data_IF_741245344068
#
_entry.id   IF_741245344068
#
_cell.length_a   1.000
_cell.length_b   1.000
_cell.length_c   1.000
_cell.angle_alpha   90.00
_cell.angle_beta   90.00
_cell.angle_gamma   90.00
#
_symmetry.space_group_name_H-M   'P 1'
#
loop_
_entity.id
_entity.type
_entity.pdbx_description
1 polymer ?
#
# COMPACT_ATOMS: atom_id res chain seq x y z
N UNK A 1 62.16 -9.58 0.33
CA UNK A 1 61.31 -8.30 0.60
C UNK A 1 61.69 -7.93 -0.60
N UNK A 2 59.96 -7.89 -1.27
CA UNK A 2 59.09 -7.30 -2.35
C UNK A 2 57.65 -7.12 -1.74
N UNK A 3 57.70 -5.64 -1.76
CA UNK A 3 55.95 -5.00 -1.64
C UNK A 3 55.73 -5.19 -2.72
N UNK A 4 54.49 -5.90 -2.92
CA UNK A 4 53.33 -5.67 -3.68
C UNK A 4 51.90 -5.39 -2.94
N UNK A 5 51.95 -3.94 -2.96
CA UNK A 5 50.31 -3.76 -2.52
C UNK A 5 49.30 -4.05 -3.70
N UNK A 6 48.00 -4.30 -3.15
CA UNK A 6 46.57 -3.77 -3.62
C UNK A 6 46.11 -4.15 -2.32
N UNK A 7 45.48 -2.82 -2.52
CA UNK A 7 44.80 -1.95 -1.55
C UNK A 7 42.95 -2.37 -1.31
N UNK A 8 42.73 -2.00 -0.14
CA UNK A 8 41.93 -2.67 0.69
C UNK A 8 40.66 -1.03 0.17
N UNK A 9 39.95 -1.39 -0.32
CA UNK A 9 39.23 -0.07 -0.41
C UNK A 9 37.76 -1.85 -1.05
N UNK A 10 37.42 -2.17 0.11
CA UNK A 10 35.81 -2.65 0.11
C UNK A 10 35.43 -1.30 0.10
N UNK A 11 34.59 -1.02 -1.45
CA UNK A 11 33.50 -0.07 -1.62
C UNK A 11 32.40 -0.43 -0.80
N UNK A 12 32.34 0.30 0.26
CA UNK A 12 30.84 0.15 0.58
C UNK A 12 29.92 1.30 -0.56
N UNK A 13 29.33 0.55 -0.66
CA UNK A 13 28.07 0.97 -1.95
C UNK A 13 27.28 1.79 -0.88
N UNK A 14 27.38 2.86 -0.97
CA UNK A 14 26.34 3.75 0.06
C UNK A 14 24.79 3.77 -0.68
N UNK A 15 24.40 2.97 0.53
CA UNK A 15 23.20 3.04 0.57
C UNK A 15 22.73 4.05 1.70
N UNK A 16 22.75 5.63 1.03
CA UNK A 16 22.37 6.83 1.29
C UNK A 16 20.59 6.67 1.68
N UNK A 17 20.54 6.31 2.94
CA UNK A 17 19.14 6.83 3.08
C UNK A 17 18.71 8.15 2.53
N UNK A 18 17.04 8.10 1.61
CA UNK A 18 16.57 9.16 0.96
C UNK A 18 16.88 10.74 2.06
N UNK A 19 17.75 11.55 1.96
CA UNK A 19 17.46 12.64 2.61
C UNK A 19 16.04 13.45 1.81
N UNK A 20 15.46 13.79 3.04
CA UNK A 20 14.08 15.09 2.65
C UNK A 20 13.26 14.36 1.97
N UNK A 21 11.92 15.58 2.08
CA UNK A 21 10.81 15.71 1.47
C UNK A 21 10.18 15.13 0.28
N UNK A 22 11.63 14.31 -0.42
CA UNK A 22 11.21 13.49 -1.66
C UNK A 22 9.85 13.29 -2.06
N UNK A 23 9.00 13.59 -3.00
CA UNK A 23 8.28 12.80 -3.22
C UNK A 23 8.29 11.23 -3.47
N UNK A 24 7.58 10.33 -3.42
CA UNK A 24 7.78 8.71 -3.06
C UNK A 24 7.83 8.50 -5.01
N UNK A 25 8.55 7.71 -5.22
CA UNK A 25 8.68 7.43 -6.08
C UNK A 25 7.31 7.26 -7.65
N UNK A 26 6.62 6.97 -6.82
CA UNK A 26 5.16 6.81 -7.59
C UNK A 26 4.44 7.89 -7.10
N UNK A 27 3.61 8.33 -8.04
CA UNK A 27 2.20 9.10 -7.72
C UNK A 27 1.23 8.40 -6.86
N UNK A 28 0.78 8.41 -5.96
CA UNK A 28 0.04 7.29 -5.12
C UNK A 28 -1.47 8.41 -4.80
N UNK A 29 -1.88 9.48 -5.84
CA UNK A 29 -3.00 10.25 -5.37
C UNK A 29 -3.93 9.24 -6.07
N UNK A 30 -4.25 8.45 -6.85
CA UNK A 30 -5.64 7.43 -6.91
C UNK A 30 -5.38 6.32 -6.10
N UNK A 31 -4.89 6.05 -5.37
CA UNK A 31 -4.57 5.10 -4.12
C UNK A 31 -5.05 5.42 -3.28
N UNK A 32 -4.86 6.91 -2.60
CA UNK A 32 -5.23 7.86 -1.49
C UNK A 32 -6.53 7.82 -2.08
N UNK A 33 -6.99 8.64 -3.02
CA UNK A 33 -8.78 8.41 -3.50
C UNK A 33 -9.45 7.28 -3.10
N UNK A 34 -8.69 6.08 -3.61
CA UNK A 34 -9.67 4.85 -3.56
C UNK A 34 -9.39 4.30 -2.08
N UNK A 35 -8.61 4.41 -1.08
CA UNK A 35 -8.84 4.19 0.20
C UNK A 35 -9.54 5.26 1.35
N UNK A 36 -9.69 6.60 0.86
CA UNK A 36 -11.03 7.69 1.21
C UNK A 36 -12.14 6.74 1.11
N UNK A 37 -12.03 6.05 -0.24
CA UNK A 37 -13.64 5.82 -0.31
C UNK A 37 -14.00 4.55 -0.04
N UNK A 38 -13.01 3.48 0.02
CA UNK A 38 -13.17 2.42 1.01
C UNK A 38 -13.97 2.66 2.64
N UNK A 39 -12.78 3.83 3.49
CA UNK A 39 -12.80 4.34 4.66
C UNK A 39 -14.58 4.97 4.35
N UNK A 40 -15.00 5.58 3.88
CA UNK A 40 -15.57 6.35 3.78
C UNK A 40 -17.33 5.32 3.53
N UNK A 41 -17.02 4.20 2.88
CA UNK A 41 -17.95 3.00 2.52
C UNK A 41 -17.90 1.97 3.45
N UNK A 42 -17.01 1.86 4.51
CA UNK A 42 -16.52 1.34 5.90
C UNK A 42 -17.47 1.87 6.76
N UNK A 43 -17.46 3.01 6.77
CA UNK A 43 -18.08 3.99 7.87
C UNK A 43 -19.54 4.00 7.86
N UNK A 44 -19.96 3.97 6.56
CA UNK A 44 -21.42 4.05 6.41
C UNK A 44 -22.11 2.32 7.11
N UNK A 45 -21.43 1.81 6.27
CA UNK A 45 -21.78 0.17 6.71
C UNK A 45 -21.75 -0.49 8.09
N UNK A 46 -20.91 0.44 9.17
CA UNK A 46 -20.48 0.17 10.38
C UNK A 46 -21.97 0.65 11.18
N UNK A 47 -22.85 1.78 10.68
CA UNK A 47 -24.05 2.53 11.19
C UNK A 47 -25.35 1.88 11.19
N UNK A 48 -24.75 0.61 9.90
CA UNK A 48 -25.91 0.13 9.25
C UNK A 48 -26.07 -1.59 9.77
N UNK A 49 -24.97 -1.61 10.77
CA UNK A 49 -24.82 -2.79 10.81
C UNK A 49 -25.68 -3.56 12.18
N UNK A 50 -25.63 -4.66 11.70
CA UNK A 50 -26.62 -5.23 13.16
C UNK A 50 -26.05 -5.93 14.24
N UNK A 51 -26.20 -6.35 15.59
CA UNK A 51 -25.36 -6.74 16.63
C UNK A 51 -24.56 -8.44 16.22
N UNK A 52 -25.13 -9.12 14.89
CA UNK A 52 -24.41 -10.31 15.09
C UNK A 52 -23.43 -10.31 13.36
N UNK A 53 -23.87 -8.79 13.17
CA UNK A 53 -23.08 -8.83 11.46
C UNK A 53 -21.96 -8.12 12.01
N UNK A 54 -21.03 -8.21 11.19
CA UNK A 54 -19.30 -7.40 10.98
C UNK A 54 -18.79 -7.16 9.48
N UNK A 55 -18.23 -6.74 9.91
CA UNK A 55 -17.65 -5.89 8.59
C UNK A 55 -15.91 -6.48 8.07
N UNK A 56 -15.75 -6.76 7.32
CA UNK A 56 -14.35 -7.29 6.35
C UNK A 56 -14.08 -5.97 5.60
N UNK A 57 -12.91 -5.40 5.72
CA UNK A 57 -11.75 -5.18 4.88
C UNK A 57 -10.89 -6.04 4.31
N UNK A 58 -11.38 -5.96 2.99
CA UNK A 58 -10.71 -7.43 2.41
C UNK A 58 -9.24 -6.95 1.72
N UNK A 59 -8.60 -7.33 1.66
CA UNK A 59 -6.61 -7.07 0.94
C UNK A 59 -7.18 -6.53 -0.33
N UNK A 60 -8.01 -6.72 -1.31
CA UNK A 60 -7.91 -6.67 -2.87
C UNK A 60 -8.49 -5.29 -2.54
N UNK A 61 -9.14 -4.35 -1.58
CA UNK A 61 -10.16 -3.85 -1.66
C UNK A 61 -11.01 -3.43 -0.91
N UNK A 62 -12.16 -4.42 -1.30
CA UNK A 62 -13.51 -4.86 -1.16
C UNK A 62 -13.99 -4.46 0.64
N UNK A 63 -15.11 -3.75 0.56
CA UNK A 63 -15.89 -3.78 1.55
C UNK A 63 -17.41 -4.38 1.56
N UNK A 64 -16.94 -5.61 2.51
CA UNK A 64 -18.05 -6.74 2.66
C UNK A 64 -18.84 -7.08 4.09
N UNK A 65 -19.98 -7.28 4.00
CA UNK A 65 -20.64 -7.68 5.03
C UNK A 65 -21.17 -9.61 5.12
N UNK A 66 -21.02 -10.19 5.03
CA UNK A 66 -20.85 -11.50 4.94
C UNK A 66 -22.56 -11.90 4.63
N UNK A 67 -22.76 -12.37 3.43
CA UNK A 67 -23.77 -12.98 3.73
C UNK A 67 -25.26 -11.66 3.93
N UNK A 68 -24.74 -10.53 3.46
CA UNK A 68 -25.50 -9.31 2.96
C UNK A 68 -25.07 -8.79 1.39
N UNK A 69 -23.67 -8.01 1.30
CA UNK A 69 -23.33 -7.20 0.46
C UNK A 69 -21.96 -7.03 0.49
N UNK A 70 -21.08 -7.06 -0.29
CA UNK A 70 -19.83 -6.74 -0.92
C UNK A 70 -19.73 -5.64 -2.12
N UNK A 71 -19.15 -4.65 -1.50
CA UNK A 71 -18.83 -3.41 -2.57
C UNK A 71 -17.53 -3.03 -3.13
N UNK A 72 -17.30 -3.42 -4.41
CA UNK A 72 -15.71 -3.15 -4.89
C UNK A 72 -15.89 -1.33 -4.89
N UNK A 73 -14.94 -1.26 -4.19
CA UNK A 73 -14.23 0.52 -4.32
C UNK A 73 -13.37 0.72 -4.76
N UNK A 74 -12.75 -0.29 -5.64
CA UNK A 74 -11.55 0.09 -6.17
C UNK A 74 -11.83 0.97 -7.65
N UNK A 75 -11.33 2.02 -7.61
CA UNK A 75 -11.60 2.84 -9.14
C UNK A 75 -10.31 2.23 -9.98
N UNK A 76 -10.06 0.77 -9.87
CA UNK A 76 -8.59 0.31 -11.07
C UNK A 76 -9.79 -1.39 -11.63
N UNK A 77 -9.52 -0.99 -12.77
CA UNK A 77 -10.06 -2.57 -13.81
C UNK A 77 -8.83 -3.21 -13.63
N UNK A 78 -7.47 -3.00 -13.01
CA UNK A 78 -6.24 -4.09 -13.09
C UNK A 78 -6.17 -4.91 -11.81
N UNK A 79 -5.21 -5.69 -11.40
CA UNK A 79 -5.16 -6.61 -10.25
C UNK A 79 -3.92 -5.22 -9.80
N UNK A 80 -4.15 -5.34 -8.52
CA UNK A 80 -3.53 -4.42 -7.58
C UNK A 80 -1.93 -5.25 -7.16
N UNK A 81 -1.12 -4.97 -8.00
CA UNK A 81 0.34 -5.93 -7.48
C UNK A 81 0.88 -4.58 -6.53
N UNK A 82 1.35 -5.53 -5.43
CA UNK A 82 2.02 -4.73 -4.21
C UNK A 82 3.36 -4.45 -4.75
N UNK A 83 3.81 -4.05 -6.34
CA UNK A 83 4.57 -2.97 -7.13
C UNK A 83 4.22 -2.67 -8.26
N UNK A 84 3.43 -1.40 -7.66
CA UNK A 84 2.73 -0.03 -8.34
C UNK A 84 4.26 -0.05 -8.99
N UNK A 85 4.84 -0.47 -10.67
CA UNK A 85 5.47 0.91 -10.92
C UNK A 85 5.18 0.82 -12.23
#
# INVERSE_FOLDING_TARGET
MRNIGMDMETTQSQDAAPVGDAPLPFDATLLFKALQYQLLVAVEYCHDLASDECLWLEVMGDVTVPGRVQTEVKLYSGSLTDSHA
#
